data_IF_978507116912
#
_entry.id   IF_978507116912
#
_cell.length_a   1.000
_cell.length_b   1.000
_cell.length_c   1.000
_cell.angle_alpha   90.00
_cell.angle_beta   90.00
_cell.angle_gamma   90.00
#
_symmetry.space_group_name_H-M   'P 1'
#
loop_
_entity.id
_entity.type
_entity.pdbx_description
1 polymer ?
#
# COMPACT_ATOMS: atom_id res chain seq x y z
N UNK A 1 5.33 -18.49 -2.55
CA UNK A 1 4.28 -17.45 -2.80
C UNK A 1 4.88 -16.44 -1.40
N UNK A 2 4.52 -15.31 -2.13
CA UNK A 2 4.67 -13.94 -1.40
C UNK A 2 3.37 -13.99 -0.45
N UNK A 3 3.75 -13.44 0.98
CA UNK A 3 2.89 -12.98 2.09
C UNK A 3 1.62 -12.18 1.33
N UNK A 4 0.63 -12.30 2.04
CA UNK A 4 -0.60 -11.84 1.73
C UNK A 4 -0.74 -10.13 2.60
N UNK A 5 -1.01 -9.69 2.35
CA UNK A 5 -1.15 -8.04 3.00
C UNK A 5 -2.45 -8.31 3.78
N UNK A 6 -2.57 -7.86 4.92
CA UNK A 6 -3.64 -8.06 6.02
C UNK A 6 -3.99 -7.00 6.86
N UNK A 7 -3.15 -6.03 6.96
CA UNK A 7 -3.73 -5.04 7.30
C UNK A 7 -2.87 -3.48 6.53
N UNK A 8 -3.46 -2.38 6.49
CA UNK A 8 -2.64 -1.10 5.59
C UNK A 8 -3.42 0.24 6.46
N UNK A 9 -2.25 0.65 6.56
CA UNK A 9 -2.90 2.23 7.24
C UNK A 9 -2.36 2.84 6.20
N UNK A 10 -3.48 4.33 5.67
CA UNK A 10 -2.55 5.23 4.67
C UNK A 10 -2.12 6.35 5.78
N UNK A 11 -0.55 6.97 5.08
CA UNK A 11 0.08 7.80 5.95
C UNK A 11 0.23 9.12 5.37
N UNK A 12 0.88 10.20 5.68
CA UNK A 12 1.22 11.49 4.82
C UNK A 12 1.89 11.46 3.54
N UNK A 13 2.01 12.33 3.04
CA UNK A 13 2.77 11.81 1.39
C UNK A 13 2.60 10.56 0.90
N UNK A 14 1.23 9.86 0.35
CA UNK A 14 0.67 9.05 0.33
C UNK A 14 2.05 7.97 0.39
N UNK A 15 2.14 7.76 1.53
CA UNK A 15 2.83 6.93 2.19
C UNK A 15 1.91 5.06 2.43
N UNK A 16 2.16 4.46 2.60
CA UNK A 16 1.34 2.64 3.74
C UNK A 16 2.43 2.39 4.18
N UNK A 17 1.46 2.01 5.11
CA UNK A 17 2.02 1.05 6.31
C UNK A 17 1.12 -0.10 5.87
N UNK A 18 2.13 -1.42 5.79
CA UNK A 18 1.86 -2.61 5.60
C UNK A 18 1.87 -3.32 6.48
N UNK A 19 1.04 -4.55 6.74
CA UNK A 19 1.12 -5.25 7.74
C UNK A 19 0.88 -7.00 6.65
N UNK A 20 1.98 -7.70 6.86
CA UNK A 20 1.79 -8.74 5.92
C UNK A 20 1.68 -10.14 6.95
N UNK A 21 0.72 -10.85 6.32
CA UNK A 21 0.28 -12.38 7.09
C UNK A 21 1.50 -12.86 7.86
N UNK A 22 3.11 -12.99 7.10
CA UNK A 22 3.95 -13.47 8.18
C UNK A 22 4.45 -12.32 9.36
N UNK A 23 4.01 -11.65 9.71
CA UNK A 23 3.96 -10.52 10.87
C UNK A 23 5.29 -9.62 10.94
N UNK A 24 5.51 -9.36 9.65
CA UNK A 24 6.35 -8.19 8.71
C UNK A 24 5.44 -6.54 8.51
N UNK A 25 6.11 -5.44 8.82
CA UNK A 25 5.90 -4.45 8.64
C UNK A 25 6.30 -3.71 7.66
N UNK A 26 5.74 -2.91 6.22
CA UNK A 26 6.57 -2.52 5.45
C UNK A 26 6.20 -1.22 5.30
N UNK A 27 6.46 0.06 4.79
CA UNK A 27 6.45 1.23 4.20
C UNK A 27 6.66 1.22 2.68
N UNK A 28 5.43 1.55 2.19
CA UNK A 28 5.13 1.58 0.85
C UNK A 28 4.99 3.35 0.31
N UNK A 29 6.16 3.48 -0.87
CA UNK A 29 5.73 5.44 -1.40
C UNK A 29 4.99 5.15 -2.40
N UNK A 30 4.09 5.74 -2.75
CA UNK A 30 2.84 5.43 -3.86
C UNK A 30 3.44 6.74 -4.56
N UNK A 31 4.10 7.59 -4.24
CA UNK A 31 4.59 9.04 -5.12
C UNK A 31 4.89 8.80 -6.06
N UNK A 32 6.03 7.75 -6.39
CA UNK A 32 6.45 7.36 -8.25
C UNK A 32 5.27 6.78 -8.88
N UNK A 33 4.13 6.65 -8.42
CA UNK A 33 3.19 5.89 -8.90
C UNK A 33 1.79 6.52 -9.64
N UNK A 34 1.85 8.00 -8.38
CA UNK A 34 0.45 8.82 -9.29
C UNK A 34 1.09 9.48 -10.41
N UNK A 35 1.81 9.41 -11.00
CA UNK A 35 1.76 10.12 -12.87
C UNK A 35 1.08 8.84 -13.42
N UNK A 36 0.69 7.48 -13.55
CA UNK A 36 -0.04 6.78 -14.33
C UNK A 36 -1.42 6.94 -14.67
N UNK A 37 -2.06 7.17 -15.11
CA UNK A 37 -3.63 7.39 -15.25
C UNK A 37 -4.27 6.77 -14.20
N UNK A 38 -4.50 5.23 -14.21
CA UNK A 38 -4.96 4.76 -13.03
C UNK A 38 -4.77 5.02 -11.58
N UNK A 39 -3.60 5.63 -11.22
CA UNK A 39 -3.26 5.70 -10.00
C UNK A 39 -3.69 7.49 -9.64
N UNK A 40 -4.04 8.67 -10.90
CA UNK A 40 -4.18 9.64 -10.79
C UNK A 40 -5.19 10.16 -9.81
N UNK A 41 -6.21 9.03 -9.29
CA UNK A 41 -7.45 9.48 -8.53
C UNK A 41 -6.47 9.52 -7.23
N UNK A 42 -5.56 9.07 -7.01
CA UNK A 42 -5.26 8.74 -5.67
C UNK A 42 -4.00 10.16 -5.39
N UNK A 43 -3.81 11.09 -5.95
CA UNK A 43 -3.02 12.43 -5.54
C UNK A 43 -4.08 12.67 -4.84
N UNK A 44 -5.36 13.02 -4.34
CA UNK A 44 -6.18 13.35 -3.73
C UNK A 44 -6.46 12.39 -2.49
N UNK A 45 -5.48 13.51 -1.48
CA UNK A 45 -5.29 12.59 0.01
C UNK A 45 -6.66 11.80 0.50
N UNK A 46 -7.74 12.85 0.35
CA UNK A 46 -9.19 11.97 0.68
C UNK A 46 -9.30 11.07 0.12
N UNK A 47 -9.18 10.53 -1.35
CA UNK A 47 -9.27 9.08 -1.81
C UNK A 47 -8.37 8.34 -1.88
N UNK A 48 -7.01 8.61 -1.36
CA UNK A 48 -5.88 7.75 -1.35
C UNK A 48 -6.32 7.15 0.55
N UNK A 49 -6.85 8.13 1.04
CA UNK A 49 -6.97 7.49 2.78
C UNK A 49 -8.32 6.38 2.63
N UNK A 50 -9.03 5.98 1.54
CA UNK A 50 -10.38 4.87 1.38
C UNK A 50 -9.44 3.81 1.27
N UNK A 51 -7.98 3.86 1.13
CA UNK A 51 -7.48 2.53 0.87
C UNK A 51 -7.98 1.57 2.07
N UNK A 52 -8.01 0.36 1.65
CA UNK A 52 -8.27 -1.13 2.53
C UNK A 52 -7.86 -2.05 2.02
N UNK A 53 -7.57 -2.85 2.65
CA UNK A 53 -7.27 -4.51 2.16
C UNK A 53 -8.50 -5.20 1.57
N UNK A 54 -8.22 -5.64 0.24
CA UNK A 54 -9.04 -6.70 -0.66
C UNK A 54 -8.05 -8.08 -0.96
N UNK A 55 -9.11 -9.12 -1.23
CA UNK A 55 -8.30 -10.39 -1.53
C UNK A 55 -6.75 -10.22 -1.29
N UNK A 56 -6.52 -9.95 -0.46
CA UNK A 56 -4.80 -10.18 0.38
C UNK A 56 -4.16 -9.33 -0.30
N UNK A 57 -4.10 -7.85 -1.09
CA UNK A 57 -3.59 -6.76 -1.13
C UNK A 57 -4.10 -5.37 -0.87
N UNK A 58 -3.83 -4.37 -1.42
CA UNK A 58 -4.60 -2.83 -1.27
C UNK A 58 -5.07 -2.81 -2.26
N UNK A 59 -6.28 -2.01 -1.95
CA UNK A 59 -7.09 -1.44 -3.01
C UNK A 59 -7.91 -0.21 -2.60
N UNK A 60 -8.23 0.53 -3.85
CA UNK A 60 -9.19 1.88 -3.66
C UNK A 60 -10.43 1.68 -4.01
N UNK A 61 -11.63 2.56 -3.98
CA UNK A 61 -12.93 2.64 -4.76
C UNK A 61 -12.35 2.84 -6.39
N UNK A 62 -13.36 1.66 -7.00
CA UNK A 62 -13.35 2.25 -8.85
C UNK A 62 -12.30 1.51 -9.16
N UNK A 63 -11.93 -0.18 -8.01
CA UNK A 63 -11.13 -1.29 -8.72
C UNK A 63 -9.63 -0.79 -9.22
N UNK A 64 -9.20 -0.12 -8.64
CA UNK A 64 -7.79 0.55 -8.38
C UNK A 64 -7.06 -0.25 -7.00
N UNK A 65 -5.96 -0.96 -7.32
CA UNK A 65 -5.13 -2.04 -6.74
C UNK A 65 -3.60 -2.09 -6.88
N UNK A 66 -3.07 -2.71 -6.50
CA UNK A 66 -1.75 -2.92 -6.45
C UNK A 66 -1.15 -4.49 -6.04
N UNK A 67 -0.28 -4.94 -7.41
CA UNK A 67 0.19 -6.29 -6.77
C UNK A 67 0.40 -6.42 -5.72
N UNK A 68 0.46 -7.07 -4.86
CA UNK A 68 0.97 -8.04 -3.63
C UNK A 68 2.33 -7.84 -3.58
N UNK A 69 2.44 -8.89 -4.55
CA UNK A 69 4.32 -8.83 -5.32
C UNK A 69 4.91 -7.38 -5.40
N UNK A 70 4.20 -6.18 -5.83
CA UNK A 70 4.95 -4.71 -5.66
C UNK A 70 5.19 -4.42 -4.32
N UNK A 71 4.15 -4.39 -3.30
CA UNK A 71 4.00 -4.03 -2.47
C UNK A 71 5.09 -5.14 -1.51
N UNK A 72 5.45 -6.35 -1.93
CA UNK A 72 6.41 -7.21 -0.90
C UNK A 72 7.92 -6.82 -1.26
N UNK A 73 8.43 -6.38 -2.42
CA UNK A 73 9.22 -6.55 -3.05
C UNK A 73 10.13 -5.32 -2.81
N UNK A 74 9.50 -4.35 -3.36
CA UNK A 74 9.38 -2.47 -2.87
C UNK A 74 9.35 -1.91 -1.81
N UNK A 75 8.76 -2.59 -0.82
CA UNK A 75 8.14 -1.99 0.38
C UNK A 75 9.15 -1.96 0.81
N UNK A 76 9.85 -1.07 2.27
CA UNK A 76 10.81 -0.77 3.31
C UNK A 76 10.56 -1.28 4.03
N UNK A 77 11.16 -2.23 5.02
CA UNK A 77 10.62 -3.08 6.42
C UNK A 77 10.91 -2.07 7.17
N UNK A 78 9.70 -1.60 8.24
CA UNK A 78 9.63 -0.65 9.60
C UNK A 78 10.94 -1.34 10.62
N UNK A 79 11.96 -0.43 10.51
CA UNK A 79 12.86 -1.02 11.68
C UNK A 79 12.50 -0.85 13.02
N UNK A 80 11.85 -1.46 13.80
CA UNK A 80 11.31 -1.40 15.40
C UNK A 80 12.95 -1.22 16.04
N UNK A 81 12.75 0.23 15.92
CA UNK A 81 13.70 0.83 17.09
C UNK A 81 14.14 -0.22 18.55
N UNK A 82 14.55 -1.47 19.38
CA UNK A 82 14.35 -2.40 20.27
C UNK A 82 14.73 -1.05 21.39
#
# INVERSE_FOLDING_TARGET
MLPKVIAVQALPDHHLLLTFENGEHKHFDMSPYLHYPVFQPLQNQGFFNLVKVDYGTVTWPGEIDIAPERLYLEGVAEWVQA
#
